data_IF_051304449262
#
_entry.id   IF_051304449262
#
_cell.length_a   1.000
_cell.length_b   1.000
_cell.length_c   1.000
_cell.angle_alpha   90.00
_cell.angle_beta   90.00
_cell.angle_gamma   90.00
#
_symmetry.space_group_name_H-M   'P 1'
#
loop_
_entity.id
_entity.type
_entity.pdbx_description
1 polymer ?
#
# COMPACT_ATOMS: atom_id res chain seq x y z
N UNK A 1 17.89 -18.94 16.53
CA UNK A 1 18.62 -17.59 15.87
C UNK A 1 18.24 -17.32 14.74
N UNK A 2 16.88 -16.85 14.18
CA UNK A 2 16.45 -16.29 13.07
C UNK A 2 17.17 -15.35 12.47
N UNK A 3 18.33 -15.02 11.00
CA UNK A 3 18.76 -13.93 10.56
C UNK A 3 17.30 -12.57 10.41
N UNK A 4 17.91 -11.51 11.47
CA UNK A 4 17.29 -10.33 11.08
C UNK A 4 17.52 -9.48 9.84
N UNK A 5 17.31 -10.42 8.85
CA UNK A 5 17.73 -9.45 7.53
C UNK A 5 17.28 -7.98 7.32
N UNK A 6 18.28 -7.20 7.29
CA UNK A 6 18.04 -5.68 7.48
C UNK A 6 17.37 -5.57 5.67
N UNK A 7 15.76 -4.68 6.30
CA UNK A 7 15.51 -4.43 4.61
C UNK A 7 16.24 -3.62 4.48
N UNK A 8 16.81 -3.19 2.79
CA UNK A 8 17.24 -2.28 2.67
C UNK A 8 16.66 -0.87 2.20
N UNK A 9 16.99 0.30 2.91
CA UNK A 9 16.31 1.60 2.84
C UNK A 9 15.79 1.80 0.76
N UNK A 10 16.34 0.94 0.53
CA UNK A 10 16.88 1.58 -0.94
C UNK A 10 17.13 -0.07 -1.68
N UNK A 11 15.86 0.01 -2.37
CA UNK A 11 16.19 -1.89 -3.14
C UNK A 11 15.78 -1.62 -4.41
N UNK A 12 16.38 -3.31 -4.67
CA UNK A 12 15.28 -3.33 -6.18
C UNK A 12 13.89 -4.27 -6.10
N UNK A 13 13.13 -3.28 -7.27
CA UNK A 13 11.86 -4.09 -6.94
C UNK A 13 11.86 -5.73 -7.57
N UNK A 14 10.98 -6.63 -6.47
CA UNK A 14 11.05 -7.52 -6.71
C UNK A 14 9.46 -7.60 -7.20
N UNK A 15 8.48 -6.69 -7.11
CA UNK A 15 7.42 -7.10 -7.38
C UNK A 15 7.28 -5.78 -8.49
N UNK A 16 7.14 -6.43 -10.06
CA UNK A 16 6.93 -4.81 -10.69
C UNK A 16 5.47 -5.10 -10.96
N UNK A 17 4.47 -5.64 -10.71
CA UNK A 17 3.32 -5.77 -11.52
C UNK A 17 2.50 -5.86 -10.53
N UNK A 18 1.83 -5.09 -10.02
CA UNK A 18 1.01 -5.27 -8.66
C UNK A 18 -0.77 -5.07 -9.24
N UNK A 19 -1.05 -6.00 -8.46
CA UNK A 19 -2.65 -5.58 -8.56
C UNK A 19 -3.49 -4.65 -7.88
N UNK A 20 -4.05 -3.78 -8.14
CA UNK A 20 -4.54 -2.85 -7.66
C UNK A 20 -6.79 -3.44 -7.02
N UNK A 21 -6.66 -4.41 -7.98
CA UNK A 21 -8.07 -4.94 -7.46
C UNK A 21 -7.62 -6.68 -6.87
N UNK A 22 -7.74 -6.63 -5.43
CA UNK A 22 -7.44 -8.06 -5.10
C UNK A 22 -7.62 -9.24 -5.46
N UNK A 23 -6.56 -10.39 -5.60
CA UNK A 23 -7.05 -11.13 -6.48
C UNK A 23 -8.19 -12.37 -5.74
N UNK A 24 -8.14 -12.50 -4.79
CA UNK A 24 -8.89 -13.24 -3.85
C UNK A 24 -10.18 -12.53 -3.87
N UNK A 25 -10.44 -11.45 -3.96
CA UNK A 25 -12.10 -10.76 -4.60
C UNK A 25 -12.23 -11.35 -5.85
N UNK A 26 -11.74 -10.71 -6.97
CA UNK A 26 -11.66 -11.29 -8.32
C UNK A 26 -12.27 -12.71 -8.67
N UNK A 27 -11.72 -13.86 -7.84
CA UNK A 27 -11.92 -14.96 -7.91
C UNK A 27 -13.69 -15.10 -7.42
N UNK A 28 -14.18 -14.56 -7.24
CA UNK A 28 -16.06 -14.64 -6.23
C UNK A 28 -16.55 -14.38 -7.89
N UNK A 29 -15.85 -13.46 -9.02
CA UNK A 29 -16.81 -13.62 -9.91
C UNK A 29 -16.01 -14.13 -11.86
N UNK A 30 -15.49 -15.20 -11.08
CA UNK A 30 -14.83 -16.15 -12.21
C UNK A 30 -15.93 -17.27 -13.00
N UNK A 31 -16.18 -17.75 -14.16
CA UNK A 31 -17.28 -18.56 -14.66
C UNK A 31 -15.88 -20.02 -14.18
N UNK A 32 -16.84 -20.58 -14.50
CA UNK A 32 -16.53 -22.55 -15.08
C UNK A 32 -15.35 -22.46 -15.06
N UNK A 33 -14.75 -21.67 -16.27
CA UNK A 33 -13.04 -21.94 -16.51
C UNK A 33 -12.07 -21.02 -16.21
N UNK A 34 -12.64 -20.43 -15.13
CA UNK A 34 -11.61 -19.67 -14.53
C UNK A 34 -11.57 -18.04 -15.15
N UNK A 35 -12.39 -17.26 -15.82
CA UNK A 35 -12.11 -15.92 -16.30
C UNK A 35 -13.46 -15.19 -16.18
N UNK A 36 -12.90 -14.12 -15.73
CA UNK A 36 -13.44 -12.70 -15.84
C UNK A 36 -14.06 -11.94 -16.75
N UNK A 37 -15.41 -12.07 -16.76
CA UNK A 37 -16.23 -10.82 -18.19
C UNK A 37 -16.00 -9.65 -17.38
N UNK A 38 -15.00 -8.43 -18.07
CA UNK A 38 -15.46 -7.29 -17.63
C UNK A 38 -15.27 -6.09 -18.75
N UNK A 39 -15.86 -4.88 -18.26
CA UNK A 39 -16.21 -4.10 -19.24
C UNK A 39 -15.10 -2.69 -19.13
N UNK A 40 -13.71 -2.74 -20.33
CA UNK A 40 -13.43 -2.17 -20.87
C UNK A 40 -13.47 -0.89 -21.14
N UNK A 41 -13.14 0.49 -20.40
CA UNK A 41 -13.93 1.63 -21.04
C UNK A 41 -12.30 2.13 -21.77
N UNK A 42 -12.48 2.22 -23.46
CA UNK A 42 -11.77 2.65 -24.07
C UNK A 42 -12.72 4.03 -24.81
N UNK A 43 -12.19 5.31 -24.00
CA UNK A 43 -13.40 6.68 -24.44
C UNK A 43 -14.56 6.24 -24.58
N UNK A 44 -15.31 6.70 -25.88
CA UNK A 44 -17.14 6.64 -25.87
C UNK A 44 -17.10 4.90 -26.09
N UNK A 45 -16.36 4.01 -26.30
CA UNK A 45 -16.58 2.60 -26.61
C UNK A 45 -16.34 1.51 -25.04
N UNK A 46 -17.55 1.00 -24.98
CA UNK A 46 -17.24 -0.18 -23.98
C UNK A 46 -17.54 -1.65 -24.68
N UNK A 47 -16.07 -2.32 -24.46
CA UNK A 47 -16.11 -3.46 -24.96
C UNK A 47 -16.24 -4.44 -23.55
N UNK A 48 -16.87 -5.61 -24.00
CA UNK A 48 -16.40 -6.98 -23.06
C UNK A 48 -15.36 -7.78 -23.47
N UNK A 49 -14.44 -7.76 -22.19
CA UNK A 49 -13.23 -8.07 -22.51
C UNK A 49 -13.75 -9.53 -21.55
N UNK A 50 -12.40 -10.77 -21.31
CA UNK A 50 -11.83 -12.11 -20.71
C UNK A 50 -11.01 -11.76 -20.15
N UNK A 51 -10.60 -12.42 -19.29
CA UNK A 51 -9.45 -12.66 -18.76
C UNK A 51 -9.58 -13.57 -17.43
N UNK A 52 -8.11 -14.04 -17.07
CA UNK A 52 -7.61 -14.37 -16.12
C UNK A 52 -8.04 -13.98 -15.06
N UNK A 53 -8.11 -13.81 -13.77
CA UNK A 53 -7.85 -13.02 -12.92
C UNK A 53 -6.54 -12.75 -12.83
N UNK A 54 -5.28 -12.95 -12.89
CA UNK A 54 -4.19 -12.45 -12.58
C UNK A 54 -3.85 -11.31 -13.78
N UNK A 55 -4.86 -10.94 -14.70
CA UNK A 55 -5.05 -9.93 -15.82
C UNK A 55 -5.64 -8.81 -15.50
N UNK A 56 -6.34 -8.81 -14.75
CA UNK A 56 -7.43 -7.50 -14.31
C UNK A 56 -7.12 -6.89 -12.75
N UNK A 57 -7.01 -5.85 -13.16
CA UNK A 57 -6.52 -5.12 -12.45
C UNK A 57 -5.50 -4.61 -11.52
N UNK A 58 -4.45 -4.69 -12.63
CA UNK A 58 -2.70 -4.96 -13.03
C UNK A 58 -2.35 -3.56 -13.30
N UNK A 59 -1.48 -3.02 -12.95
CA UNK A 59 -0.63 -2.05 -13.53
C UNK A 59 1.15 -2.25 -12.87
N UNK A 60 1.54 -1.75 -13.49
CA UNK A 60 3.27 -2.06 -13.32
C UNK A 60 3.80 -0.55 -12.49
N UNK A 61 4.39 -0.90 -11.80
CA UNK A 61 5.53 -0.28 -10.58
C UNK A 61 4.46 0.65 -9.99
N UNK A 62 2.90 0.17 -10.19
CA UNK A 62 2.10 1.10 -9.22
C UNK A 62 2.18 1.81 -7.78
N UNK A 63 3.00 1.11 -7.30
CA UNK A 63 3.29 1.41 -5.48
C UNK A 63 4.31 1.68 -5.37
N UNK A 64 4.98 2.29 -6.67
CA UNK A 64 6.75 2.17 -5.65
C UNK A 64 7.18 3.21 -6.25
N UNK A 65 7.36 4.06 -5.52
CA UNK A 65 8.57 5.33 -5.99
C UNK A 65 9.88 4.99 -6.04
N UNK A 66 9.97 6.23 -7.61
CA UNK A 66 11.54 6.10 -8.21
C UNK A 66 12.63 6.90 -7.34
N UNK A 67 13.57 6.84 -7.19
CA UNK A 67 14.86 7.43 -6.32
C UNK A 67 15.95 7.51 -7.34
N UNK A 68 16.24 8.60 -7.85
CA UNK A 68 16.89 8.80 -8.76
C UNK A 68 18.47 8.82 -8.50
N UNK A 69 18.86 7.98 -6.96
CA UNK A 69 20.14 8.67 -6.38
C UNK A 69 21.40 7.21 -6.49
N UNK A 70 20.60 6.60 -7.44
CA UNK A 70 21.81 5.43 -7.93
C UNK A 70 22.59 5.85 -9.34
N UNK A 71 23.28 4.82 -9.32
CA UNK A 71 24.34 4.85 -10.04
C UNK A 71 23.54 4.26 -11.85
N UNK A 72 22.45 3.44 -11.72
CA UNK A 72 21.47 2.80 -12.60
C UNK A 72 20.44 3.48 -12.61
N UNK A 73 19.86 4.21 -12.41
CA UNK A 73 18.66 5.48 -12.16
C UNK A 73 17.25 4.57 -12.06
N UNK A 74 17.11 3.40 -11.52
CA UNK A 74 16.10 2.60 -11.29
C UNK A 74 16.23 2.11 -9.61
N UNK A 75 16.16 2.78 -8.50
CA UNK A 75 16.21 2.24 -7.43
C UNK A 75 14.93 2.41 -6.62
N UNK A 76 13.97 1.80 -6.15
CA UNK A 76 12.86 1.73 -5.55
C UNK A 76 12.74 1.47 -3.94
N UNK A 77 12.15 2.29 -3.43
CA UNK A 77 11.82 1.91 -1.68
C UNK A 77 11.44 0.33 -2.31
N UNK A 78 12.00 -0.84 -1.36
CA UNK A 78 11.48 -2.16 -1.65
C UNK A 78 9.87 -2.18 -1.20
N UNK A 79 9.34 -3.07 -2.55
CA UNK A 79 7.79 -3.27 -2.13
C UNK A 79 7.27 -3.51 -0.69
N UNK A 80 7.20 -2.39 -0.28
CA UNK A 80 6.51 -2.12 1.28
C UNK A 80 5.22 -1.95 1.48
N UNK A 81 4.40 -1.47 0.41
CA UNK A 81 3.25 -0.90 -0.04
C UNK A 81 2.51 -2.13 -0.55
N UNK A 82 3.29 -3.30 -1.22
CA UNK A 82 2.95 -4.60 -1.88
C UNK A 82 2.77 -5.20 -0.80
N UNK A 83 4.01 -5.71 -0.08
CA UNK A 83 4.05 -6.29 0.57
C UNK A 83 2.91 -6.15 2.09
N UNK A 84 2.66 -5.20 2.68
CA UNK A 84 1.77 -4.58 3.66
C UNK A 84 0.22 -4.89 3.26
N UNK A 85 -0.14 -4.68 1.99
CA UNK A 85 -1.27 -4.58 0.96
C UNK A 85 -1.19 -6.79 1.08
N UNK A 86 -0.09 -6.92 0.68
CA UNK A 86 -0.45 -8.75 1.03
C UNK A 86 -0.71 -8.90 2.27
N UNK A 87 -0.12 -8.98 3.14
CA UNK A 87 -0.82 -9.35 4.74
C UNK A 87 -1.71 -9.05 4.96
N UNK A 88 -2.45 -7.66 4.78
CA UNK A 88 -4.22 -7.43 5.06
C UNK A 88 -4.93 -8.35 3.73
N UNK A 89 -4.75 -8.41 2.57
CA UNK A 89 -5.47 -9.51 1.90
C UNK A 89 -5.52 -10.40 2.45
N UNK A 90 -4.83 -11.44 3.24
CA UNK A 90 -4.54 -12.43 3.38
C UNK A 90 -5.53 -13.22 4.75
N UNK A 91 -5.88 -11.79 5.79
CA UNK A 91 -6.64 -11.75 6.77
C UNK A 91 -8.16 -10.93 5.97
N UNK A 92 -8.10 -10.53 4.98
CA UNK A 92 -9.64 -9.93 4.46
C UNK A 92 -10.42 -10.89 3.63
N UNK A 93 -9.35 -12.08 2.75
CA UNK A 93 -9.59 -13.19 1.99
C UNK A 93 -10.95 -13.95 3.16
N UNK A 94 -10.36 -14.56 4.27
CA UNK A 94 -10.86 -15.33 5.25
C UNK A 94 -12.12 -15.12 5.99
N UNK A 95 -12.35 -13.27 5.62
CA UNK A 95 -13.74 -13.05 6.45
C UNK A 95 -14.72 -12.60 4.75
N UNK A 96 -14.14 -12.22 3.92
CA UNK A 96 -15.20 -12.02 2.35
C UNK A 96 -15.65 -13.32 2.22
N UNK A 97 -14.96 -14.78 2.40
CA UNK A 97 -16.10 -16.02 2.04
C UNK A 97 -17.11 -16.08 3.13
N UNK A 98 -16.85 -15.55 4.70
CA UNK A 98 -18.02 -15.60 5.47
C UNK A 98 -18.95 -14.71 4.94
N UNK A 99 -18.30 -13.47 4.46
CA UNK A 99 -19.28 -12.40 4.45
C UNK A 99 -20.12 -12.74 2.94
N UNK A 100 -19.53 -13.75 2.50
CA UNK A 100 -20.73 -13.99 0.61
C UNK A 100 -21.73 -14.94 1.24
N UNK A 101 -21.21 -15.82 1.83
CA UNK A 101 -21.97 -16.86 2.55
C UNK A 101 -23.37 -16.59 3.58
N UNK A 102 -22.40 -15.35 4.51
CA UNK A 102 -23.71 -14.81 5.23
C UNK A 102 -24.73 -14.03 4.24
N UNK A 103 -24.49 -13.25 3.15
CA UNK A 103 -25.08 -12.22 2.61
C UNK A 103 -25.82 -13.03 1.76
N UNK A 104 -25.96 -13.89 1.03
CA UNK A 104 -25.86 -14.17 -0.57
C UNK A 104 -27.23 -15.53 0.29
N UNK A 105 -27.23 -15.99 1.62
CA UNK A 105 -27.85 -16.81 2.52
C UNK A 105 -29.20 -16.11 2.62
N UNK A 106 -29.03 -14.55 3.16
CA UNK A 106 -30.17 -14.14 3.91
C UNK A 106 -31.03 -13.89 3.09
N UNK A 107 -32.37 -14.22 3.15
CA UNK A 107 -33.90 -13.56 3.14
C UNK A 107 -34.04 -11.85 2.90
N UNK A 108 -34.36 -11.23 2.38
CA UNK A 108 -35.02 -9.85 2.57
C UNK A 108 -35.57 -9.67 4.01
N UNK A 109 -35.97 -10.74 4.63
CA UNK A 109 -36.66 -10.49 5.77
C UNK A 109 -36.08 -10.88 7.12
N UNK A 110 -34.55 -11.52 6.88
CA UNK A 110 -33.81 -12.75 7.60
C UNK A 110 -33.21 -11.16 8.52
N UNK A 111 -32.87 -11.31 9.82
CA UNK A 111 -32.11 -10.31 10.47
C UNK A 111 -31.02 -11.21 11.44
N UNK A 112 -29.88 -10.56 11.01
CA UNK A 112 -28.45 -10.79 11.58
C UNK A 112 -28.57 -10.73 12.90
N UNK A 113 -28.41 -11.44 13.70
CA UNK A 113 -27.56 -11.48 15.34
C UNK A 113 -27.03 -10.11 15.68
N UNK A 114 -26.61 -9.76 16.60
CA UNK A 114 -26.22 -8.56 17.04
C UNK A 114 -24.23 -8.74 16.70
N UNK A 115 -23.76 -9.75 16.92
CA UNK A 115 -22.39 -9.67 16.53
C UNK A 115 -22.56 -9.91 15.04
N UNK A 116 -23.48 -11.16 13.93
CA UNK A 116 -22.85 -10.97 13.38
C UNK A 116 -23.04 -9.81 12.03
N UNK A 117 -24.10 -8.85 13.04
CA UNK A 117 -24.10 -7.63 12.09
C UNK A 117 -22.73 -6.38 12.63
N UNK A 118 -22.36 -6.55 13.72
CA UNK A 118 -20.83 -6.05 13.93
C UNK A 118 -19.57 -6.47 13.56
N UNK A 119 -19.53 -7.58 12.80
CA UNK A 119 -18.37 -8.54 12.19
C UNK A 119 -18.74 -8.16 10.95
N UNK A 120 -20.31 -7.79 10.35
CA UNK A 120 -20.16 -7.40 9.01
C UNK A 120 -20.09 -5.57 8.29
N UNK A 121 -20.44 -5.38 9.67
CA UNK A 121 -20.13 -3.86 9.71
C UNK A 121 -18.29 -3.32 9.80
N UNK A 122 -17.59 -4.46 10.58
CA UNK A 122 -16.53 -4.14 10.77
C UNK A 122 -15.26 -4.22 9.63
N UNK A 123 -15.77 -5.60 9.17
CA UNK A 123 -14.86 -6.28 7.73
C UNK A 123 -15.92 -5.01 6.61
N UNK A 124 -16.37 -4.98 6.37
CA UNK A 124 -17.03 -3.89 5.33
C UNK A 124 -16.17 -2.17 5.69
N UNK A 125 -16.22 -1.73 6.90
CA UNK A 125 -15.10 -0.82 7.27
C UNK A 125 -13.96 -0.82 6.81
N UNK A 126 -13.51 -1.99 6.81
CA UNK A 126 -11.68 -2.21 6.88
C UNK A 126 -11.85 -2.48 5.36
N UNK A 127 -12.62 -3.38 4.59
CA UNK A 127 -12.66 -3.95 3.03
C UNK A 127 -12.98 -2.89 1.97
N UNK A 128 -13.86 -2.02 2.34
CA UNK A 128 -14.42 -1.02 1.20
C UNK A 128 -13.03 0.22 0.87
N UNK A 129 -12.31 0.66 2.27
CA UNK A 129 -11.43 1.39 2.26
C UNK A 129 -10.09 0.94 0.87
N UNK A 130 -9.76 -0.65 2.06
CA UNK A 130 -8.68 -1.17 1.46
C UNK A 130 -8.91 -1.43 -0.55
N UNK A 131 -10.08 -1.26 -1.17
CA UNK A 131 -9.87 -1.43 -2.13
C UNK A 131 -9.88 -0.16 -3.12
N UNK A 132 -10.49 0.73 -2.55
CA UNK A 132 -10.61 2.39 -2.84
C UNK A 132 -9.01 2.86 -2.56
N UNK A 133 -8.48 2.84 -1.74
CA UNK A 133 -7.20 3.22 -1.35
C UNK A 133 -5.97 2.87 -2.48
N UNK A 134 -6.33 1.64 -2.80
CA UNK A 134 -5.79 1.07 -3.52
C UNK A 134 -5.34 1.63 -5.25
N UNK A 135 -6.84 2.12 -5.60
CA UNK A 135 -7.26 2.77 -6.94
C UNK A 135 -6.23 3.09 -7.42
N UNK A 136 -5.49 3.17 -8.84
CA UNK A 136 -4.97 4.02 -9.72
C UNK A 136 -5.33 5.71 -9.47
N UNK A 137 -6.62 5.83 -9.16
CA UNK A 137 -6.94 7.21 -8.94
C UNK A 137 -6.59 7.97 -7.59
N UNK A 138 -6.64 7.09 -6.56
CA UNK A 138 -6.11 7.00 -5.42
C UNK A 138 -4.32 7.32 -5.21
N UNK A 139 -3.77 6.47 -6.02
CA UNK A 139 -2.33 6.52 -6.07
C UNK A 139 -2.00 7.38 -6.68
N UNK A 140 -2.49 8.02 -7.67
CA UNK A 140 -2.15 9.65 -8.50
C UNK A 140 -2.56 10.97 -7.34
N UNK A 141 -3.98 10.51 -6.73
CA UNK A 141 -4.27 11.43 -5.74
C UNK A 141 -2.75 12.22 -4.67
N UNK A 142 -2.50 10.68 -4.23
CA UNK A 142 -1.59 10.47 -3.02
C UNK A 142 -0.33 11.38 -3.67
N UNK A 143 0.76 10.75 -5.26
CA UNK A 143 1.30 11.62 -5.77
C UNK A 143 1.76 13.09 -6.03
N UNK A 144 0.32 13.41 -6.34
CA UNK A 144 0.30 14.94 -6.37
C UNK A 144 0.24 15.66 -5.00
N UNK A 145 0.01 14.96 -3.91
CA UNK A 145 -0.15 15.57 -2.67
C UNK A 145 1.42 15.44 -2.01
N UNK A 146 2.62 14.96 -2.45
CA UNK A 146 3.55 14.60 -2.40
C UNK A 146 4.46 16.15 -1.85
N UNK A 147 3.96 17.29 -2.73
CA UNK A 147 4.70 18.86 -2.55
C UNK A 147 4.03 19.10 -1.03
N UNK A 148 3.25 18.95 -0.79
CA UNK A 148 2.44 19.35 1.04
C UNK A 148 3.38 18.67 1.45
N UNK A 149 3.65 17.33 1.76
CA UNK A 149 4.62 16.70 2.54
C UNK A 149 6.17 17.06 2.50
N UNK A 150 6.40 17.02 1.69
CA UNK A 150 7.74 17.83 1.52
C UNK A 150 7.99 19.41 1.68
N UNK A 151 6.71 19.87 1.84
CA UNK A 151 7.34 21.29 2.60
C UNK A 151 6.83 20.94 4.10
N UNK A 152 6.22 20.06 4.64
CA UNK A 152 6.03 19.62 5.74
C UNK A 152 7.36 19.01 6.63
N UNK A 153 8.21 18.29 5.87
CA UNK A 153 9.23 17.90 5.89
C UNK A 153 10.42 19.05 5.90
N UNK A 154 10.16 20.05 5.44
CA UNK A 154 11.15 21.04 5.03
C UNK A 154 11.00 22.58 6.24
N UNK A 155 10.04 22.72 7.04
CA UNK A 155 9.37 23.15 8.18
C UNK A 155 10.00 21.93 9.50
N UNK A 156 10.06 20.88 9.07
CA UNK A 156 10.43 19.91 10.26
C UNK A 156 11.92 19.78 10.04
N UNK A 157 13.17 20.56 9.32
CA UNK A 157 14.55 20.49 8.89
C UNK A 157 14.77 19.61 8.28
N UNK A 158 14.49 18.25 7.77
CA UNK A 158 14.11 17.61 6.85
C UNK A 158 14.07 17.41 5.42
N UNK A 159 14.01 18.32 4.97
CA UNK A 159 14.47 18.61 3.46
C UNK A 159 15.33 18.48 2.98
N UNK A 160 16.68 18.33 3.65
CA UNK A 160 17.85 18.15 2.56
C UNK A 160 18.32 16.23 3.13
N UNK A 161 19.06 16.10 2.31
CA UNK A 161 20.01 14.27 2.13
C UNK A 161 20.71 14.55 3.43
N UNK A 162 21.23 15.51 3.75
CA UNK A 162 22.44 15.12 5.31
C UNK A 162 20.86 15.17 6.13
N UNK A 163 20.11 15.75 6.39
CA UNK A 163 19.51 16.06 7.46
C UNK A 163 18.39 14.73 7.56
N UNK A 164 18.12 13.96 6.45
CA UNK A 164 17.63 12.79 6.64
C UNK A 164 18.61 11.24 6.63
N UNK A 165 19.66 12.01 6.18
CA UNK A 165 21.16 10.87 6.83
C UNK A 165 21.05 10.41 8.32
N UNK A 166 21.20 12.12 8.56
CA UNK A 166 21.57 11.54 10.50
C UNK A 166 20.11 11.22 10.92
N UNK A 167 18.99 11.41 10.87
CA UNK A 167 17.25 11.44 11.41
C UNK A 167 17.82 10.00 11.04
N UNK A 168 18.20 8.89 9.63
CA UNK A 168 18.31 7.60 9.56
C UNK A 168 19.10 7.35 10.57
N UNK A 169 20.34 7.75 10.24
CA UNK A 169 21.54 7.11 11.65
C UNK A 169 21.28 7.19 12.89
N UNK A 170 20.14 7.97 13.69
CA UNK A 170 19.78 7.80 14.92
C UNK A 170 18.81 6.67 15.19
N UNK A 171 18.19 5.92 14.24
CA UNK A 171 17.23 5.27 14.31
C UNK A 171 17.76 4.05 14.75
N UNK A 172 18.82 3.50 13.57
CA UNK A 172 19.56 2.28 13.72
C UNK A 172 20.72 2.01 14.98
N UNK A 173 20.26 0.56 14.77
CA UNK A 173 20.68 0.02 15.82
C UNK A 173 21.98 -1.24 15.44
N UNK A 174 23.51 -0.52 15.66
CA UNK A 174 24.03 -1.34 15.29
C UNK A 174 24.83 -1.97 13.54
N UNK A 175 24.34 -1.51 12.81
CA UNK A 175 24.36 -1.81 11.53
C UNK A 175 25.22 -0.72 10.78
N UNK A 176 26.59 -1.10 10.35
CA UNK A 176 27.10 -0.74 8.70
C UNK A 176 26.38 0.00 8.48
N UNK A 177 26.41 1.50 8.34
CA UNK A 177 25.58 2.64 7.95
C UNK A 177 26.43 3.01 6.41
N UNK A 178 25.88 2.57 5.22
CA UNK A 178 26.03 3.11 4.46
C UNK A 178 26.34 4.54 3.98
N UNK A 179 27.37 4.92 3.99
CA UNK A 179 28.03 6.16 3.68
C UNK A 179 27.91 6.55 2.38
N UNK A 180 27.56 6.12 1.38
CA UNK A 180 27.27 6.20 0.13
C UNK A 180 25.79 6.69 0.08
N UNK A 181 24.90 5.98 0.41
CA UNK A 181 23.19 6.36 0.34
C UNK A 181 23.06 7.88 0.61
N UNK A 182 22.50 8.38 -0.48
CA UNK A 182 22.07 10.09 -0.93
C UNK A 182 20.40 9.73 -1.04
N UNK A 183 19.70 10.54 -0.17
CA UNK A 183 18.47 10.47 -0.14
C UNK A 183 18.23 11.94 -0.47
N UNK A 184 16.56 11.51 -1.25
CA UNK A 184 16.02 12.37 -2.81
C UNK A 184 14.49 12.82 -1.65
N UNK A 185 14.75 14.10 -0.85
CA UNK A 185 13.75 14.36 0.01
C UNK A 185 12.27 14.21 -0.93
N UNK A 186 12.40 15.07 -2.15
CA UNK A 186 11.16 14.48 -3.25
C UNK A 186 10.60 13.02 -3.26
N UNK A 187 11.81 12.52 -3.16
CA UNK A 187 11.27 10.75 -3.10
C UNK A 187 10.61 10.30 -1.87
N UNK A 188 10.80 10.95 -1.05
CA UNK A 188 10.93 10.28 0.54
C UNK A 188 9.23 10.92 0.70
N UNK A 189 8.54 12.33 0.66
CA UNK A 189 7.64 13.11 0.75
C UNK A 189 6.62 12.44 -0.73
N UNK A 190 6.71 11.94 -1.72
CA UNK A 190 6.16 10.66 -2.29
C UNK A 190 5.89 9.82 -1.79
N UNK A 191 7.01 8.78 -1.27
CA UNK A 191 6.47 7.62 -0.95
C UNK A 191 5.85 7.39 0.35
N UNK A 192 5.94 8.77 1.60
CA UNK A 192 5.34 8.94 2.24
C UNK A 192 3.83 9.08 2.00
N UNK A 193 3.30 10.06 1.10
CA UNK A 193 2.17 10.27 0.98
C UNK A 193 1.63 9.08 0.33
N UNK A 194 1.87 7.97 -0.54
CA UNK A 194 1.37 6.93 -0.90
C UNK A 194 1.03 6.29 0.56
N UNK A 195 2.17 6.22 1.64
CA UNK A 195 1.49 5.88 2.43
C UNK A 195 0.53 6.11 3.27
N UNK A 196 0.46 7.09 3.64
CA UNK A 196 -1.10 8.25 3.97
C UNK A 196 -2.14 7.41 3.52
N UNK A 197 -2.13 7.68 2.12
CA UNK A 197 -3.06 7.51 1.70
C UNK A 197 -3.86 5.72 1.06
N UNK A 198 -2.57 4.78 1.10
CA UNK A 198 -3.09 3.47 0.91
C UNK A 198 -2.93 2.81 2.33
N UNK A 199 -2.18 3.29 3.27
CA UNK A 199 -1.99 2.47 4.46
C UNK A 199 -2.94 3.58 5.59
N UNK A 200 -3.96 3.68 5.31
CA UNK A 200 -4.62 5.10 6.32
C UNK A 200 -4.51 4.22 8.23
N UNK A 201 -4.51 3.11 8.36
CA UNK A 201 -4.15 2.32 8.98
C UNK A 201 -3.47 1.03 9.34
N UNK A 202 -2.30 1.26 9.38
CA UNK A 202 -1.10 0.13 9.69
C UNK A 202 -1.73 0.15 11.61
N UNK A 203 -1.83 -1.28 11.44
CA UNK A 203 -1.95 -2.12 12.80
C UNK A 203 -0.59 -1.65 13.22
N UNK A 204 -0.31 -1.21 14.54
CA UNK A 204 0.84 -1.07 15.41
C UNK A 204 1.51 -2.44 15.94
N UNK A 205 1.30 -3.29 15.15
CA UNK A 205 1.67 -5.32 15.55
C UNK A 205 2.01 -5.95 14.69
N UNK A 206 2.16 -4.71 13.35
CA UNK A 206 3.10 -5.76 12.20
C UNK A 206 4.52 -5.54 12.42
N UNK A 207 5.35 -6.72 13.19
CA UNK A 207 6.53 -6.63 13.15
C UNK A 207 7.79 -5.99 12.00
N UNK A 208 6.46 -5.98 10.31
CA UNK A 208 7.47 -5.72 9.24
C UNK A 208 7.30 -4.17 9.24
N UNK A 209 6.73 -3.43 9.62
CA UNK A 209 6.33 -2.02 9.81
C UNK A 209 7.13 -1.57 10.73
N UNK A 210 7.62 -2.26 11.53
CA UNK A 210 8.43 -1.50 13.03
C UNK A 210 10.23 -1.78 12.46
N UNK A 211 10.05 -2.59 11.12
CA UNK A 211 11.46 -2.81 11.11
C UNK A 211 12.15 -1.87 10.06
N UNK A 212 11.34 -0.94 9.12
CA UNK A 212 11.50 -0.23 8.55
C UNK A 212 12.04 1.15 9.16
N UNK A 213 13.33 1.86 8.94
CA UNK A 213 13.92 2.72 9.68
C UNK A 213 13.02 4.25 9.10
N UNK A 214 12.76 3.76 8.01
CA UNK A 214 11.78 5.10 7.43
C UNK A 214 10.39 4.79 8.30
N UNK A 215 10.26 3.94 8.39
CA UNK A 215 8.97 4.11 9.46
C UNK A 215 8.82 5.32 10.57
N UNK A 216 9.88 4.86 11.39
CA UNK A 216 9.65 5.92 12.70
C UNK A 216 10.11 7.03 12.25
N UNK A 217 10.19 7.89 11.04
CA UNK A 217 10.52 8.72 10.49
C UNK A 217 9.02 8.89 9.98
N UNK A 218 8.12 8.71 9.37
CA UNK A 218 7.18 8.70 8.87
C UNK A 218 6.23 8.45 9.81
N UNK A 219 6.16 8.02 11.09
CA UNK A 219 5.03 7.95 12.07
C UNK A 219 5.70 9.55 12.58
N UNK A 220 6.34 10.08 13.00
CA UNK A 220 7.02 11.20 13.63
C UNK A 220 6.59 12.03 12.49
N UNK A 221 6.48 12.25 11.30
CA UNK A 221 6.01 13.18 10.39
C UNK A 221 4.90 13.18 10.24
N UNK A 222 4.22 12.00 10.54
CA UNK A 222 2.45 11.59 10.60
C UNK A 222 1.44 12.06 11.59
N UNK A 223 2.20 12.42 12.71
CA UNK A 223 1.79 12.73 14.03
C UNK A 223 1.97 14.57 14.33
N UNK A 224 2.84 14.59 13.24
CA UNK A 224 2.38 16.71 13.22
C UNK A 224 1.92 16.85 12.42
N UNK A 225 1.10 18.10 12.93
CA UNK A 225 -0.16 18.60 12.34
C UNK A 225 0.43 18.86 10.74
N UNK A 226 -0.82 18.30 9.96
CA UNK A 226 -0.11 18.89 8.60
C UNK A 226 -1.18 19.98 8.57
N UNK A 227 -0.30 21.52 8.17
CA UNK A 227 -0.71 22.74 8.21
C UNK A 227 -2.07 22.88 6.99
N UNK A 228 -3.20 22.72 7.60
CA UNK A 228 -4.22 22.97 6.73
C UNK A 228 -4.49 24.31 5.43
#
# INVERSE_FOLDING_TARGET
MGDRQAIPTIGKIETKREHYLPRFFLRHFVDDRGMISYVARAGKNRAVKRARVENVGVQNRLYETACPSGESGDYYFPNYIEKSLSLTEDKLNGELDWFLHAVLGMRPSDRLEDDDLDRLVSFVSIFIPHIVSRSPESVRYATSRAEDVLETMRKLNLGSSEKLKELYRETQSEEEFDETLTFVPEAIAEQISLWMQILPRISKDEKFVRSSSLYNAVEYLRDCPLSK
#
